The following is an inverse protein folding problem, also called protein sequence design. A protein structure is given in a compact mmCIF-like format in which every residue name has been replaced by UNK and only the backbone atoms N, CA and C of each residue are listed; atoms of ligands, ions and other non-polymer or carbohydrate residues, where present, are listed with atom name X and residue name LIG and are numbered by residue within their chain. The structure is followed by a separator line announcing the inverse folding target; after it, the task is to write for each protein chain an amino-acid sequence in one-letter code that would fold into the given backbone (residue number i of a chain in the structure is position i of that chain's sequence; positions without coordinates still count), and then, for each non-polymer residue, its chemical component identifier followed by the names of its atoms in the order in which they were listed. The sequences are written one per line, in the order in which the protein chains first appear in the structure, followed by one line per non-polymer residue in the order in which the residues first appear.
data_IF_395649100307
#
_entry.id   IF_395649100307
#
_cell.length_a   1.000
_cell.length_b   1.000
_cell.length_c   1.000
_cell.angle_alpha   90.00
_cell.angle_beta   90.00
_cell.angle_gamma   90.00
#
_symmetry.space_group_name_H-M   'P 1'
#
loop_
_entity.id
_entity.type
_entity.pdbx_description
1 polymer ?
#
# COMPACT_ATOMS: atom_id res chain seq x y z
N UNK A 1 3.86 37.66 -6.24
CA UNK A 1 3.03 39.06 -6.57
C UNK A 1 2.68 39.74 -5.25
N UNK A 2 2.52 40.61 -4.91
CA UNK A 2 1.41 41.33 -3.98
C UNK A 2 0.42 41.81 -4.84
N UNK A 3 -0.86 41.93 -4.62
CA UNK A 3 -1.80 42.17 -5.26
C UNK A 3 -3.13 42.73 -4.34
N UNK A 4 -3.83 43.92 -3.72
CA UNK A 4 -4.49 44.45 -2.71
C UNK A 4 -4.39 43.48 -1.50
N UNK A 5 -3.02 44.01 -0.80
CA UNK A 5 -2.54 42.96 0.41
C UNK A 5 -2.33 41.99 0.65
N UNK A 6 -2.67 41.22 -0.64
CA UNK A 6 -2.74 39.93 -0.50
C UNK A 6 -1.38 39.36 -1.68
N UNK A 7 -0.83 38.02 -0.81
CA UNK A 7 0.13 37.20 -1.73
C UNK A 7 -0.11 36.21 -2.13
N UNK A 8 -0.37 36.13 -3.83
CA UNK A 8 -0.30 35.38 -4.73
C UNK A 8 0.78 34.68 -5.24
N UNK A 9 1.22 33.01 -4.96
CA UNK A 9 2.34 32.79 -5.38
C UNK A 9 2.02 32.43 -6.76
N UNK A 10 3.17 32.90 -7.77
CA UNK A 10 3.53 32.60 -8.81
C UNK A 10 4.31 31.12 -9.05
N UNK A 11 3.92 30.46 -9.60
CA UNK A 11 5.01 28.83 -9.91
C UNK A 11 5.51 29.58 -10.97
N UNK A 12 7.03 29.53 -11.06
CA UNK A 12 7.87 29.57 -12.03
C UNK A 12 8.72 27.94 -12.13
N UNK A 13 8.11 27.87 -13.48
CA UNK A 13 9.25 26.59 -14.07
C UNK A 13 10.02 27.01 -15.06
N UNK A 14 11.31 26.10 -14.37
CA UNK A 14 12.87 26.62 -15.71
C UNK A 14 12.35 25.06 -16.13
N UNK A 15 12.35 24.86 -17.24
CA UNK A 15 12.88 23.33 -17.62
C UNK A 15 14.31 22.66 -17.70
N UNK A 16 14.29 21.82 -17.33
CA UNK A 16 15.90 21.55 -17.60
C UNK A 16 16.50 20.71 -18.64
N UNK A 17 15.83 20.47 -19.56
CA UNK A 17 16.50 20.43 -21.01
C UNK A 17 15.80 21.41 -22.20
N UNK A 18 16.17 21.22 -23.05
CA UNK A 18 15.21 21.98 -24.53
C UNK A 18 14.29 20.91 -24.89
N UNK A 19 14.12 19.53 -24.02
CA UNK A 19 13.01 18.51 -24.77
C UNK A 19 11.53 19.26 -23.65
N UNK A 20 11.43 20.23 -24.10
CA UNK A 20 10.02 20.75 -23.21
C UNK A 20 8.42 21.33 -24.14
N UNK A 21 7.34 21.28 -23.62
CA UNK A 21 6.53 21.82 -24.48
C UNK A 21 6.28 20.93 -25.53
N UNK A 22 6.43 21.88 -26.68
CA UNK A 22 6.49 21.27 -28.26
C UNK A 22 7.54 20.44 -28.64
N UNK A 23 8.44 20.60 -27.92
CA UNK A 23 9.84 19.71 -28.26
C UNK A 23 10.05 18.50 -27.90
N UNK A 24 9.13 18.32 -26.32
CA UNK A 24 9.05 16.97 -25.92
C UNK A 24 8.65 15.83 -26.54
N UNK A 25 9.34 14.44 -26.95
CA UNK A 25 8.70 13.63 -27.12
C UNK A 25 7.42 12.62 -26.85
N UNK A 26 7.15 12.15 -28.02
CA UNK A 26 6.13 11.81 -28.15
C UNK A 26 6.10 10.12 -27.36
N UNK A 27 4.94 10.66 -25.98
CA UNK A 27 5.38 8.96 -25.34
C UNK A 27 3.69 8.56 -24.95
N UNK A 28 3.43 7.35 -25.30
CA UNK A 28 2.25 6.57 -25.28
C UNK A 28 1.61 6.72 -23.62
N UNK A 29 0.36 7.03 -23.67
CA UNK A 29 -0.25 7.29 -22.24
C UNK A 29 -1.74 6.69 -22.09
N UNK A 30 -1.41 5.31 -22.01
CA UNK A 30 -2.49 4.60 -21.82
C UNK A 30 -3.31 4.66 -20.57
N UNK A 31 -3.08 5.26 -19.64
CA UNK A 31 -3.80 5.62 -18.52
C UNK A 31 -4.12 7.36 -18.23
N UNK A 32 -5.20 7.91 -17.41
CA UNK A 32 -5.13 8.61 -17.12
C UNK A 32 -4.17 9.68 -15.94
N UNK A 33 -3.61 8.66 -15.26
CA UNK A 33 -2.38 9.10 -14.68
C UNK A 33 -0.76 9.30 -15.20
N UNK A 34 -1.02 7.97 -16.68
CA UNK A 34 0.36 8.56 -17.30
C UNK A 34 0.45 9.71 -18.45
N UNK A 35 -0.96 10.13 -18.56
CA UNK A 35 -1.28 11.40 -19.34
C UNK A 35 -0.91 12.95 -18.44
N UNK A 36 -1.33 12.91 -17.07
CA UNK A 36 -0.85 14.27 -16.02
C UNK A 36 0.60 13.35 -15.75
N UNK A 37 1.52 12.39 -15.74
CA UNK A 37 2.50 12.27 -15.12
C UNK A 37 3.58 13.09 -16.83
N UNK A 38 3.25 12.48 -17.65
CA UNK A 38 3.81 13.52 -18.76
C UNK A 38 3.56 14.57 -19.08
N UNK A 39 2.43 15.42 -18.92
CA UNK A 39 2.03 16.52 -19.30
C UNK A 39 3.05 17.37 -17.80
N UNK A 40 2.97 17.01 -16.84
CA UNK A 40 4.24 17.31 -15.93
C UNK A 40 5.65 17.35 -16.24
N UNK A 41 6.47 16.39 -16.70
CA UNK A 41 7.48 15.84 -17.24
C UNK A 41 7.84 16.73 -18.28
N UNK A 42 6.40 17.12 -19.39
CA UNK A 42 6.75 17.91 -20.53
C UNK A 42 7.21 19.43 -20.27
N UNK A 43 6.39 19.65 -18.67
CA UNK A 43 6.81 20.84 -18.39
C UNK A 43 8.09 21.75 -18.17
N UNK A 44 8.51 20.77 -17.00
CA UNK A 44 9.67 20.12 -16.35
C UNK A 44 10.68 19.98 -17.42
N UNK A 45 10.84 19.50 -18.42
CA UNK A 45 11.99 19.13 -19.59
C UNK A 45 12.35 17.96 -19.61
N UNK A 46 11.82 17.10 -18.25
CA UNK A 46 12.36 15.72 -18.02
C UNK A 46 11.84 14.42 -19.32
N UNK A 47 12.32 14.11 -19.73
CA UNK A 47 12.06 12.80 -20.62
C UNK A 47 12.82 11.58 -19.49
N UNK A 48 11.41 10.95 -20.21
CA UNK A 48 11.33 9.16 -19.33
C UNK A 48 12.64 8.55 -19.78
N UNK A 49 13.47 7.63 -18.55
CA UNK A 49 14.36 6.95 -19.18
C UNK A 49 13.66 5.51 -19.76
N UNK A 50 15.01 4.97 -20.39
CA UNK A 50 14.02 3.69 -21.13
C UNK A 50 13.87 2.33 -19.92
N UNK A 51 12.56 1.41 -20.66
CA UNK A 51 12.46 0.41 -19.53
C UNK A 51 13.74 -0.50 -18.93
N UNK A 52 13.06 -0.42 -18.15
CA UNK A 52 14.09 -1.08 -17.25
C UNK A 52 14.47 -2.74 -17.46
N UNK A 53 16.20 -3.34 -17.77
CA UNK A 53 16.10 -4.69 -17.98
C UNK A 53 15.27 -5.69 -16.94
N UNK A 54 15.24 -6.84 -17.49
CA UNK A 54 14.62 -7.90 -16.76
C UNK A 54 15.23 -8.18 -15.69
N UNK A 55 16.51 -7.89 -15.51
CA UNK A 55 16.84 -8.41 -13.87
C UNK A 55 16.33 -6.96 -12.87
N UNK A 56 16.63 -6.21 -13.65
CA UNK A 56 16.08 -5.02 -12.14
C UNK A 56 14.41 -4.84 -12.79
N UNK A 57 13.84 -5.42 -13.30
CA UNK A 57 12.32 -5.49 -13.55
C UNK A 57 11.89 -6.69 -12.20
N UNK A 58 12.75 -7.85 -12.57
CA UNK A 58 12.42 -8.65 -11.60
C UNK A 58 12.94 -8.43 -9.99
N UNK A 59 13.75 -7.87 -9.32
CA UNK A 59 14.41 -7.17 -9.01
C UNK A 59 13.28 -6.44 -7.72
N UNK A 60 13.21 -5.16 -8.55
CA UNK A 60 12.11 -3.98 -8.40
C UNK A 60 10.59 -4.55 -8.01
N UNK A 61 9.89 -5.54 -8.65
CA UNK A 61 8.70 -6.34 -8.45
C UNK A 61 9.21 -6.76 -7.17
N UNK A 62 10.00 -7.64 -7.10
CA UNK A 62 9.87 -8.74 -5.85
C UNK A 62 10.24 -7.60 -4.61
N UNK A 63 10.70 -6.56 -4.56
CA UNK A 63 10.38 -6.05 -3.27
C UNK A 63 9.68 -5.01 -3.50
N UNK A 64 8.95 -4.90 -4.43
CA UNK A 64 7.57 -3.79 -4.33
C UNK A 64 6.65 -4.64 -3.79
N UNK A 65 6.24 -6.07 -4.50
CA UNK A 65 5.16 -6.82 -4.36
C UNK A 65 5.21 -7.27 -2.73
N UNK A 66 6.18 -8.13 -2.69
CA UNK A 66 6.37 -9.10 -1.33
C UNK A 66 7.93 -9.09 -0.41
N UNK A 67 8.27 -7.42 -0.82
CA UNK A 67 9.35 -7.07 0.61
C UNK A 67 10.70 -7.92 0.59
N UNK A 68 10.89 -8.89 -0.15
CA UNK A 68 12.09 -9.52 0.13
C UNK A 68 12.50 -9.87 -1.67
N UNK A 69 14.07 -10.36 -1.91
CA UNK A 69 14.50 -9.94 -2.85
C UNK A 69 14.02 -11.97 -3.66
N UNK A 70 14.04 -11.73 -5.11
CA UNK A 70 13.85 -13.46 -5.84
C UNK A 70 15.46 -13.72 -5.42
N UNK A 71 15.02 -15.32 -5.01
CA UNK A 71 15.74 -16.53 -5.19
C UNK A 71 17.00 -16.26 -5.97
N UNK A 72 17.95 -17.20 -6.15
CA UNK A 72 18.94 -17.33 -7.48
C UNK A 72 17.94 -18.01 -8.25
N UNK A 73 17.60 -18.84 -8.07
CA UNK A 73 16.86 -19.81 -8.84
C UNK A 73 15.38 -19.23 -9.99
N UNK A 74 15.00 -18.74 -9.33
CA UNK A 74 14.15 -17.59 -9.58
C UNK A 74 14.47 -16.74 -10.92
N UNK A 75 15.78 -15.98 -10.56
CA UNK A 75 16.36 -15.27 -11.61
C UNK A 75 16.81 -15.68 -12.62
N UNK A 76 17.52 -17.05 -12.61
CA UNK A 76 18.05 -17.89 -13.29
C UNK A 76 16.81 -18.31 -14.75
N UNK A 77 15.43 -18.40 -14.01
CA UNK A 77 14.38 -19.35 -14.62
C UNK A 77 13.79 -17.79 -15.63
N UNK A 78 13.55 -16.84 -14.89
CA UNK A 78 13.05 -15.46 -15.33
C UNK A 78 13.86 -15.12 -16.42
N UNK A 79 14.89 -14.78 -16.22
CA UNK A 79 15.94 -15.08 -17.29
C UNK A 79 16.14 -15.69 -18.52
N UNK A 80 15.95 -16.68 -18.29
CA UNK A 80 15.82 -17.99 -19.62
C UNK A 80 14.45 -18.05 -20.14
N UNK A 81 13.42 -17.50 -19.58
CA UNK A 81 12.24 -17.23 -20.33
C UNK A 81 12.25 -16.30 -21.32
N UNK A 82 12.09 -17.01 -22.58
CA UNK A 82 11.81 -15.99 -23.35
C UNK A 82 10.16 -15.49 -23.98
N UNK A 83 9.72 -15.92 -23.08
CA UNK A 83 8.18 -15.39 -23.07
C UNK A 83 7.68 -13.92 -23.57
N UNK A 84 6.91 -13.48 -24.34
CA UNK A 84 6.27 -12.12 -24.46
C UNK A 84 5.52 -11.60 -23.65
N UNK A 85 5.20 -12.37 -22.40
CA UNK A 85 4.17 -12.29 -21.39
C UNK A 85 4.76 -12.76 -20.11
N UNK A 86 6.25 -12.86 -19.88
CA UNK A 86 7.16 -13.63 -18.59
C UNK A 86 6.83 -12.98 -17.51
N UNK A 87 6.96 -11.27 -17.70
CA UNK A 87 6.62 -10.02 -16.68
C UNK A 87 5.24 -9.82 -16.64
N UNK A 88 4.10 -10.15 -16.87
CA UNK A 88 2.88 -10.32 -16.21
C UNK A 88 2.99 -11.58 -15.91
N UNK A 89 2.90 -12.68 -16.03
CA UNK A 89 2.85 -14.18 -15.46
C UNK A 89 3.55 -14.18 -14.14
N UNK A 90 5.04 -13.11 -13.94
CA UNK A 90 5.65 -12.91 -12.74
C UNK A 90 4.55 -11.82 -12.04
N UNK A 91 4.59 -11.12 -12.56
CA UNK A 91 3.30 -9.89 -11.83
C UNK A 91 2.29 -11.32 -11.01
N UNK A 92 1.32 -12.20 -11.33
CA UNK A 92 0.00 -12.79 -11.18
C UNK A 92 0.54 -14.02 -10.40
N UNK A 93 1.58 -14.48 -10.71
CA UNK A 93 2.26 -15.13 -9.45
C UNK A 93 2.66 -14.45 -8.13
N UNK A 94 3.41 -13.51 -8.18
CA UNK A 94 3.78 -12.95 -7.18
C UNK A 94 2.18 -12.39 -6.36
N UNK A 95 0.84 -12.07 -7.05
CA UNK A 95 0.30 -11.55 -6.21
C UNK A 95 -0.62 -13.05 -5.38
N UNK A 96 -0.45 -13.92 -6.13
CA UNK A 96 -0.98 -15.19 -5.21
C UNK A 96 -0.29 -15.41 -3.86
N UNK A 97 1.37 -15.18 -4.07
CA UNK A 97 1.72 -15.66 -2.72
C UNK A 97 1.60 -15.04 -1.25
N UNK A 98 1.65 -15.63 -0.55
CA UNK A 98 1.04 -15.29 1.02
C UNK A 98 1.80 -14.26 1.45
N UNK A 99 2.95 -13.80 0.99
CA UNK A 99 4.14 -13.23 1.39
C UNK A 99 4.03 -11.53 0.71
N UNK A 100 3.17 -11.72 -0.12
CA UNK A 100 2.47 -10.50 -0.70
C UNK A 100 1.29 -10.22 0.39
N UNK A 101 -0.01 -10.78 0.60
CA UNK A 101 -0.70 -10.62 1.72
C UNK A 101 0.15 -10.18 3.15
N UNK A 102 1.31 -10.51 3.27
CA UNK A 102 1.74 -10.50 4.90
C UNK A 102 2.69 -8.99 4.68
N UNK A 103 3.57 -8.61 3.30
CA UNK A 103 4.01 -7.69 3.58
C UNK A 103 3.18 -6.35 3.17
N UNK A 104 1.46 -6.57 2.32
CA UNK A 104 1.02 -5.39 2.48
C UNK A 104 -0.10 -4.53 4.00
N UNK A 105 -0.26 -6.09 4.24
CA UNK A 105 -0.33 -5.87 5.85
C UNK A 105 0.28 -5.09 7.01
N UNK A 106 1.45 -5.32 6.54
CA UNK A 106 2.83 -4.65 7.05
C UNK A 106 2.61 -2.70 6.94
N UNK A 107 2.81 -2.55 5.59
CA UNK A 107 2.61 -1.05 4.95
C UNK A 107 1.25 -0.88 5.57
N UNK A 108 0.19 -1.76 5.40
CA UNK A 108 -1.13 -0.89 5.68
C UNK A 108 -1.27 -0.51 7.51
N UNK A 109 -0.53 -1.78 8.20
CA UNK A 109 0.01 -1.41 9.92
C UNK A 109 0.90 -0.01 10.10
N UNK A 110 1.84 0.10 9.43
CA UNK A 110 2.92 1.55 9.49
C UNK A 110 1.67 2.62 8.99
N UNK A 111 0.96 2.57 8.07
CA UNK A 111 -0.45 3.87 7.91
C UNK A 111 -1.21 4.07 8.32
N UNK A 112 -1.73 2.76 9.13
CA UNK A 112 -2.57 3.01 10.72
C UNK A 112 -2.51 3.42 11.69
N UNK A 113 -1.05 3.36 11.74
CA UNK A 113 -0.37 3.67 13.34
C UNK A 113 -0.54 2.43 14.02
N UNK A 114 0.08 1.48 13.36
CA UNK A 114 -0.22 0.34 14.20
C UNK A 114 1.27 0.40 14.89
N UNK A 115 1.46 0.53 16.51
CA UNK A 115 2.45 0.56 17.00
C UNK A 115 2.12 -0.01 18.28
N UNK A 116 3.00 -1.50 18.75
CA UNK A 116 2.36 -1.65 19.94
C UNK A 116 2.98 -1.16 21.53
N UNK A 117 3.98 -0.52 21.43
CA UNK A 117 4.40 0.55 22.31
C UNK A 117 3.86 2.26 22.28
N UNK A 118 3.08 2.27 21.65
CA UNK A 118 2.01 3.51 21.61
C UNK A 118 0.67 3.17 22.16
N UNK A 119 0.43 1.68 21.87
CA UNK A 119 -1.21 1.48 21.83
C UNK A 119 -1.04 0.96 23.80
N UNK A 120 0.05 1.32 24.52
CA UNK A 120 0.19 1.07 26.17
C UNK A 120 -1.37 1.79 27.01
N UNK A 121 -1.85 1.28 27.01
CA UNK A 121 -3.03 1.12 27.52
C UNK A 121 -3.26 0.21 29.25
N UNK A 122 -2.43 0.64 30.15
CA UNK A 122 -2.06 -0.09 31.67
C UNK A 122 -3.51 -0.25 32.02
N UNK A 123 -4.63 0.58 32.11
CA UNK A 123 -5.93 0.27 32.54
C UNK A 123 -6.65 -0.54 31.70
N UNK A 124 -6.57 -1.07 30.59
CA UNK A 124 -7.19 -2.20 30.07
C UNK A 124 -6.70 -3.63 30.34
N UNK A 125 -5.75 -3.85 31.06
CA UNK A 125 -5.19 -5.43 30.67
C UNK A 125 -4.92 -6.37 29.57
N UNK A 126 -5.54 -6.00 28.84
CA UNK A 126 -4.95 -6.13 27.18
C UNK A 126 -3.61 -5.76 27.50
N UNK A 127 -2.50 -6.84 26.83
CA UNK A 127 -1.30 -6.70 26.28
C UNK A 127 -1.48 -6.04 24.98
N UNK A 128 -0.67 -4.73 24.94
CA UNK A 128 -0.66 -3.86 23.55
C UNK A 128 -0.24 -4.76 22.19
N UNK A 129 0.66 -5.62 22.26
CA UNK A 129 1.23 -6.84 21.25
C UNK A 129 0.42 -8.17 21.09
N UNK A 130 -0.42 -8.27 22.02
CA UNK A 130 -1.98 -8.66 21.52
C UNK A 130 -2.38 -7.90 20.08
N UNK A 131 -2.95 -7.10 20.61
CA UNK A 131 -3.52 -5.70 19.67
C UNK A 131 -3.16 -5.29 18.40
N UNK A 132 -1.79 -5.09 19.08
CA UNK A 132 -1.07 -5.02 17.52
C UNK A 132 -1.22 -5.91 16.29
N UNK A 133 -0.86 -6.91 16.67
CA UNK A 133 -0.90 -8.25 16.24
C UNK A 133 -2.29 -8.84 15.45
N UNK A 134 -3.57 -8.26 16.23
CA UNK A 134 -4.72 -8.64 16.20
C UNK A 134 -5.12 -7.76 15.06
N UNK A 135 -5.03 -6.39 15.10
CA UNK A 135 -4.79 -5.47 13.68
C UNK A 135 -4.26 -6.02 12.49
N UNK A 136 -3.23 -6.50 12.69
CA UNK A 136 -1.88 -6.77 11.43
C UNK A 136 -2.89 -8.32 10.53
N UNK A 137 -3.29 -8.94 11.75
CA UNK A 137 -4.14 -10.03 11.42
C UNK A 137 -5.28 -9.37 10.81
N UNK A 138 -5.75 -8.69 11.00
CA UNK A 138 -7.58 -8.35 10.38
C UNK A 138 -6.71 -8.04 9.04
N UNK A 139 -6.03 -7.07 8.97
CA UNK A 139 -5.18 -6.47 7.61
C UNK A 139 -5.23 -7.80 6.89
N UNK A 140 -3.81 -8.26 7.33
CA UNK A 140 -3.29 -9.63 6.00
C UNK A 140 -4.81 -10.30 5.52
N UNK A 141 -5.41 -11.05 6.90
CA UNK A 141 -6.54 -11.96 6.27
C UNK A 141 -7.37 -11.10 4.68
N UNK A 142 -7.82 -10.26 5.10
CA UNK A 142 -8.65 -9.07 4.12
C UNK A 142 -8.11 -9.12 2.88
N UNK A 143 -6.71 -8.46 3.03
CA UNK A 143 -5.56 -8.68 1.17
C UNK A 143 -5.49 -10.23 1.12
N UNK A 144 -5.20 -11.07 1.70
CA UNK A 144 -5.18 -12.56 1.09
C UNK A 144 -6.84 -12.99 0.62
N UNK A 145 -7.54 -12.40 0.75
CA UNK A 145 -8.77 -12.52 0.54
C UNK A 145 -9.61 -11.45 -0.21
N UNK A 146 -8.30 -10.77 -1.32
CA UNK A 146 -8.28 -9.53 -1.99
C UNK A 146 -10.07 -8.69 -2.14
N UNK A 147 -10.30 -8.77 -0.18
CA UNK A 147 -11.40 -7.97 -0.65
C UNK A 147 -11.30 -6.48 -0.99
N UNK A 148 -12.09 -6.01 -1.42
CA UNK A 148 -11.91 -4.28 -1.86
C UNK A 148 -11.68 -2.81 -0.99
N UNK A 149 -10.46 -2.46 -1.47
CA UNK A 149 -9.56 -1.30 -0.98
C UNK A 149 -10.97 -0.38 0.02
N UNK A 150 -12.16 -0.24 -1.11
CA UNK A 150 -13.16 0.77 0.05
C UNK A 150 -13.30 -0.33 0.85
N UNK A 151 -13.68 -1.63 1.11
CA UNK A 151 -15.00 -1.92 2.11
C UNK A 151 -13.66 -2.30 3.36
N UNK A 152 -11.94 -2.07 3.06
CA UNK A 152 -11.04 -2.07 3.90
C UNK A 152 -11.31 -1.12 4.80
N UNK A 153 -11.39 0.15 3.73
CA UNK A 153 -11.23 1.45 4.03
C UNK A 153 -12.79 1.73 4.87
N UNK A 154 -13.67 1.50 4.88
CA UNK A 154 -14.81 1.34 5.37
C UNK A 154 -14.83 0.66 6.64
N UNK A 155 -14.45 -0.31 6.46
CA UNK A 155 -14.34 -1.47 7.90
C UNK A 155 -13.23 -0.37 9.17
N UNK A 156 -12.16 0.31 8.69
CA UNK A 156 -11.64 0.98 9.50
C UNK A 156 -11.75 2.34 9.95
N UNK A 157 -12.86 3.08 9.07
CA UNK A 157 -13.43 4.20 9.23
C UNK A 157 -14.70 4.33 10.10
N UNK A 158 -15.54 3.26 9.60
CA UNK A 158 -16.50 2.83 10.14
C UNK A 158 -16.91 2.05 11.12
N UNK A 159 -15.48 1.23 11.83
CA UNK A 159 -15.81 0.09 12.84
C UNK A 159 -16.56 0.55 14.04
N UNK A 160 -17.28 -0.20 14.13
CA UNK A 160 -18.41 -0.49 15.19
C UNK A 160 -17.89 -1.51 16.24
N UNK A 161 -17.97 -1.06 17.35
CA UNK A 161 -17.64 -2.40 18.32
C UNK A 161 -18.97 -3.38 18.49
N UNK A 162 -19.65 -2.60 18.51
CA UNK A 162 -21.16 -3.31 18.48
C UNK A 162 -21.51 -4.38 17.06
N UNK A 163 -21.81 -5.01 17.36
CA UNK A 163 -22.26 -6.36 16.62
C UNK A 163 -23.59 -6.28 16.09
N UNK A 164 -24.17 -6.57 14.44
CA UNK A 164 -25.48 -6.10 14.20
C UNK A 164 -26.55 -7.25 14.88
N UNK A 165 -27.96 -6.60 15.32
CA UNK A 165 -28.39 -7.68 15.95
C UNK A 165 -28.02 -7.86 17.54
N UNK A 166 -27.30 -7.05 17.74
CA UNK A 166 -26.82 -7.27 19.11
C UNK A 166 -27.17 -6.50 20.18
N UNK A 167 -27.88 -6.75 21.30
CA UNK A 167 -28.39 -5.80 22.43
C UNK A 167 -27.47 -5.51 23.28
N UNK A 168 -27.64 -4.28 23.87
CA UNK A 168 -26.74 -3.43 24.62
C UNK A 168 -26.09 -4.44 25.70
N UNK A 169 -26.95 -5.65 26.22
CA UNK A 169 -26.50 -6.44 27.21
C UNK A 169 -25.98 -7.31 27.02
N UNK A 170 -25.36 -7.80 25.78
CA UNK A 170 -25.09 -8.72 24.76
C UNK A 170 -23.64 -8.04 24.65
N UNK A 171 -24.00 -6.80 24.04
CA UNK A 171 -22.93 -5.86 23.84
C UNK A 171 -21.92 -5.92 25.15
N UNK A 172 -21.95 -5.47 26.69
CA UNK A 172 -21.32 -5.41 27.22
C UNK A 172 -21.07 -6.87 28.12
N UNK A 173 -21.88 -7.56 27.84
CA UNK A 173 -21.27 -8.95 28.31
C UNK A 173 -20.24 -9.06 27.71
N UNK A 174 -20.22 -9.38 26.18
CA UNK A 174 -18.49 -9.89 25.45
C UNK A 174 -17.67 -8.69 25.37
N UNK A 175 -17.80 -7.02 25.62
CA UNK A 175 -17.15 -6.38 26.10
C UNK A 175 -16.29 -6.42 27.29
N UNK A 176 -17.00 -6.93 28.26
CA UNK A 176 -15.60 -7.39 29.56
C UNK A 176 -15.35 -8.58 29.57
N UNK A 177 -15.39 -9.61 28.62
CA UNK A 177 -14.99 -10.73 28.30
C UNK A 177 -13.18 -10.33 28.10
N UNK A 178 -13.14 -9.26 27.17
CA UNK A 178 -11.55 -9.03 27.17
C UNK A 178 -10.98 -8.45 28.20
N UNK A 179 -11.55 -7.61 29.32
CA UNK A 179 -10.60 -7.37 30.11
C UNK A 179 -10.62 -8.38 31.45
N UNK A 180 -11.15 -9.96 31.02
CA UNK A 180 -11.42 -10.71 31.70
C UNK A 180 -9.48 -11.22 32.01
N UNK A 181 -8.53 -11.14 33.08
CA UNK A 181 -7.09 -11.85 32.79
C UNK A 181 -7.10 -13.38 32.67
N UNK A 182 -8.33 -14.09 32.69
CA UNK A 182 -8.61 -15.74 32.04
C UNK A 182 -8.62 -15.95 30.99
N UNK A 183 -9.69 -15.39 30.49
CA UNK A 183 -9.96 -15.64 28.99
C UNK A 183 -9.54 -14.63 27.86
N UNK A 184 -8.38 -14.45 27.31
CA UNK A 184 -8.07 -13.12 26.51
C UNK A 184 -9.20 -13.61 25.29
N UNK A 185 -9.88 -12.39 24.90
CA UNK A 185 -10.51 -13.03 23.66
C UNK A 185 -9.61 -12.43 22.20
N UNK A 186 -10.12 -12.76 21.21
CA UNK A 186 -9.36 -12.51 19.69
C UNK A 186 -10.33 -11.21 19.17
N UNK A 187 -10.00 -10.40 18.63
CA UNK A 187 -10.72 -9.50 17.59
C UNK A 187 -11.14 -10.47 16.44
#
# INVERSE_FOLDING_TARGET
VFYDNGVVPIQVIQPVSEKFGPNYPAVPTPTKIDELVVQKLRKLGVVQSDLCTDAEFLRRLSLDMIGTLPTPAEVEEFLADKSAYKRAKKIDELLERPAYAAWWATKMSDWTGNNAGKLNNNKSGIDSSTLASDWYEWLRTRIEKNVPYDEITEGIVLAVSRLENETYAQYCERMSGYYNKEQKGSF
#
